data_IF_141673866693
#
_entry.id   IF_141673866693
#
_cell.length_a   1.000
_cell.length_b   1.000
_cell.length_c   1.000
_cell.angle_alpha   90.00
_cell.angle_beta   90.00
_cell.angle_gamma   90.00
#
_symmetry.space_group_name_H-M   'P 1'
#
loop_
_entity.id
_entity.type
_entity.pdbx_description
1 polymer ?
#
# COMPACT_ATOMS: atom_id res chain seq x y z
N UNK A 1 -0.58 -10.02 -12.45
CA UNK A 1 -1.38 -9.79 -11.11
C UNK A 1 -2.42 -11.10 -11.14
N UNK A 2 -1.45 -12.29 -10.13
CA UNK A 2 -2.39 -13.93 -9.78
C UNK A 2 -3.97 -13.52 -9.11
N UNK A 3 -5.41 -13.72 -9.81
CA UNK A 3 -6.65 -14.55 -9.10
C UNK A 3 -6.04 -15.49 -8.33
N UNK A 4 -6.81 -15.08 -6.68
CA UNK A 4 -7.06 -16.12 -6.26
C UNK A 4 -8.00 -17.31 -7.14
N UNK A 5 -7.40 -18.90 -7.31
CA UNK A 5 -8.22 -19.80 -7.57
C UNK A 5 -9.44 -19.49 -6.91
N UNK A 6 -10.78 -20.35 -7.18
CA UNK A 6 -12.16 -20.51 -6.60
C UNK A 6 -11.67 -21.74 -6.13
N UNK A 7 -12.46 -21.87 -4.59
CA UNK A 7 -12.30 -22.73 -3.93
C UNK A 7 -10.60 -23.59 -2.90
N UNK A 8 -10.36 -22.38 -3.52
CA UNK A 8 -8.34 -22.37 -2.89
C UNK A 8 -8.40 -22.04 -1.26
N UNK A 9 -7.45 -22.68 -0.78
CA UNK A 9 -7.43 -21.90 0.65
C UNK A 9 -5.95 -21.39 0.87
N UNK A 10 -6.19 -20.37 1.86
CA UNK A 10 -4.50 -19.90 1.84
C UNK A 10 -4.33 -19.58 3.21
N UNK A 11 -3.01 -19.45 3.45
CA UNK A 11 -2.99 -18.87 4.91
C UNK A 11 -2.18 -17.45 4.59
N UNK A 12 -3.16 -16.75 5.73
CA UNK A 12 -3.23 -15.19 5.44
C UNK A 12 -3.00 -14.61 6.70
N UNK A 13 -2.59 -13.32 6.30
CA UNK A 13 -2.86 -13.02 8.44
C UNK A 13 -3.40 -11.10 8.05
N UNK A 14 -4.32 -11.19 8.62
CA UNK A 14 -6.00 -9.97 8.67
C UNK A 14 -4.98 -8.80 9.02
N UNK A 15 -4.42 -7.58 8.01
CA UNK A 15 -4.22 -6.39 8.26
C UNK A 15 -4.70 -5.18 8.05
N UNK A 16 -5.91 -5.25 7.71
CA UNK A 16 -7.28 -4.22 8.34
C UNK A 16 -8.44 -4.23 8.31
N UNK A 17 -8.91 -4.21 9.16
CA UNK A 17 -10.98 -4.38 9.24
C UNK A 17 -11.58 -3.10 9.53
N UNK A 18 -12.45 -2.72 8.59
CA UNK A 18 -13.16 -1.71 8.57
C UNK A 18 -14.54 -2.50 9.50
N UNK A 19 -15.55 -3.62 9.20
CA UNK A 19 -16.19 -4.49 9.26
C UNK A 19 -16.12 -6.03 9.25
N UNK A 20 -16.86 -6.92 9.33
CA UNK A 20 -16.88 -8.31 9.24
C UNK A 20 -16.91 -8.86 7.66
N UNK A 21 -17.56 -7.55 7.09
CA UNK A 21 -17.83 -8.05 5.37
C UNK A 21 -17.13 -6.90 4.21
N UNK A 22 -15.82 -6.41 5.17
CA UNK A 22 -14.79 -5.50 4.71
C UNK A 22 -13.71 -5.21 5.65
N UNK A 23 -12.83 -6.47 5.17
CA UNK A 23 -11.53 -6.54 5.84
C UNK A 23 -10.18 -6.77 4.89
N UNK A 24 -9.15 -6.52 4.48
CA UNK A 24 -8.22 -6.85 3.76
C UNK A 24 -7.09 -8.01 4.85
N UNK A 25 -6.44 -8.51 3.43
CA UNK A 25 -5.51 -9.58 4.08
C UNK A 25 -4.23 -9.61 3.42
N UNK A 26 -3.31 -9.96 3.78
CA UNK A 26 -1.88 -10.54 3.32
C UNK A 26 -1.60 -11.91 3.24
N UNK A 27 -1.44 -12.37 1.92
CA UNK A 27 -0.95 -14.12 1.85
C UNK A 27 0.73 -13.99 2.51
N UNK A 28 0.40 -15.00 3.56
CA UNK A 28 1.57 -15.49 4.04
C UNK A 28 2.97 -15.56 3.56
N UNK A 29 2.46 -16.07 2.33
CA UNK A 29 4.02 -16.32 1.81
C UNK A 29 4.17 -15.48 0.82
N UNK A 30 4.35 -14.46 0.51
CA UNK A 30 4.15 -13.07 0.22
C UNK A 30 5.08 -11.60 1.35
N UNK A 31 4.87 -12.67 2.74
CA UNK A 31 5.15 -11.44 3.45
C UNK A 31 6.94 -11.00 2.91
N UNK A 32 7.34 -12.32 2.77
CA UNK A 32 9.39 -11.49 2.57
C UNK A 32 8.94 -10.79 1.54
N UNK A 33 7.85 -11.03 0.45
CA UNK A 33 8.56 -10.06 -0.81
C UNK A 33 7.76 -8.90 -0.54
N UNK A 34 6.97 -8.80 0.45
CA UNK A 34 6.34 -7.58 0.64
C UNK A 34 7.43 -6.28 1.25
N UNK A 35 7.41 -6.75 2.52
CA UNK A 35 8.82 -6.66 3.24
C UNK A 35 9.91 -5.82 2.70
N UNK A 36 10.30 -6.77 1.39
CA UNK A 36 11.54 -6.19 0.33
C UNK A 36 11.22 -4.99 -0.38
N UNK A 37 9.93 -5.21 -0.64
CA UNK A 37 9.15 -3.80 -1.46
C UNK A 37 9.47 -2.77 -0.21
N UNK A 38 8.51 -2.50 0.87
CA UNK A 38 8.20 -1.48 2.25
C UNK A 38 10.19 -0.90 1.76
N UNK A 39 10.98 -1.88 2.24
CA UNK A 39 12.58 -1.48 2.79
C UNK A 39 12.71 -0.72 1.06
N UNK A 40 13.03 -1.14 0.19
CA UNK A 40 12.85 -0.41 -1.27
C UNK A 40 12.13 1.02 -1.57
N UNK A 41 10.61 0.81 -1.00
CA UNK A 41 9.94 2.17 -0.65
C UNK A 41 11.07 2.98 -0.38
N UNK A 42 10.99 2.93 0.91
CA UNK A 42 11.52 3.73 2.10
C UNK A 42 12.92 4.17 1.27
N UNK A 43 13.41 3.21 1.10
CA UNK A 43 15.44 3.91 1.05
C UNK A 43 14.93 4.53 -0.01
N UNK A 44 13.94 4.38 -1.32
CA UNK A 44 13.97 5.71 -2.79
C UNK A 44 13.34 6.75 -1.90
N UNK A 45 12.44 6.42 -1.32
CA UNK A 45 11.15 8.42 -0.92
C UNK A 45 12.43 8.89 0.30
N UNK A 46 13.23 8.50 1.21
CA UNK A 46 14.71 9.14 1.90
C UNK A 46 15.23 9.74 1.17
N UNK A 47 15.56 9.16 0.24
CA UNK A 47 16.33 10.19 -0.91
C UNK A 47 15.96 10.49 -2.16
N UNK A 48 14.70 10.83 -2.45
CA UNK A 48 14.06 11.43 -3.65
C UNK A 48 13.31 12.81 -3.26
N UNK A 49 13.32 13.76 -4.12
CA UNK A 49 12.71 15.19 -4.03
C UNK A 49 11.49 14.94 -3.91
N UNK A 50 10.57 15.99 -4.00
CA UNK A 50 8.78 15.79 -4.81
C UNK A 50 8.38 15.02 -5.52
N UNK A 51 7.57 14.68 -5.75
CA UNK A 51 6.97 13.78 -6.53
C UNK A 51 6.41 14.04 -7.93
N UNK A 52 6.24 15.67 -7.69
CA UNK A 52 5.64 16.36 -8.62
C UNK A 52 4.00 16.65 -8.67
N UNK A 53 3.41 16.38 -9.96
CA UNK A 53 1.80 16.48 -9.60
C UNK A 53 1.18 14.92 -9.67
N UNK A 54 0.63 14.62 -9.08
CA UNK A 54 -0.16 13.31 -8.71
C UNK A 54 -1.71 13.29 -8.70
N UNK A 55 -2.19 13.09 -10.10
CA UNK A 55 -3.59 12.74 -10.32
C UNK A 55 -4.04 11.66 -9.90
N UNK A 56 -5.39 12.34 -9.58
CA UNK A 56 -6.60 10.79 -8.98
C UNK A 56 -6.18 9.27 -10.04
N UNK A 57 -5.98 8.46 -9.13
CA UNK A 57 -4.87 6.90 -10.02
C UNK A 57 -4.19 6.69 -10.23
N UNK A 58 -2.67 7.61 -9.85
CA UNK A 58 -1.84 7.50 -9.42
C UNK A 58 -1.50 6.56 -8.85
N UNK A 59 -0.40 5.66 -9.04
CA UNK A 59 0.31 5.22 -8.45
C UNK A 59 1.49 5.84 -7.70
N UNK A 60 1.63 6.19 -6.16
CA UNK A 60 2.71 7.04 -5.55
C UNK A 60 3.46 6.46 -4.18
N UNK A 61 4.19 6.88 -3.35
CA UNK A 61 4.69 6.46 -2.02
C UNK A 61 4.34 7.59 -1.81
N UNK A 62 3.94 7.36 -0.31
CA UNK A 62 2.99 8.07 0.47
C UNK A 62 3.31 7.61 2.04
N UNK A 63 3.79 8.96 3.22
CA UNK A 63 4.40 8.52 4.18
C UNK A 63 3.08 8.62 5.23
N UNK A 64 3.02 7.68 5.99
CA UNK A 64 1.66 7.85 6.94
C UNK A 64 2.38 8.32 8.18
N UNK A 65 0.82 9.33 8.60
CA UNK A 65 1.15 10.30 9.82
C UNK A 65 1.13 9.40 11.17
N UNK A 66 0.81 8.36 11.63
CA UNK A 66 0.64 7.78 12.92
C UNK A 66 2.05 7.14 12.81
N UNK A 67 2.70 6.48 11.67
CA UNK A 67 3.88 5.77 11.80
C UNK A 67 5.15 5.80 11.69
N UNK A 68 4.71 7.30 10.70
CA UNK A 68 6.03 8.21 9.57
C UNK A 68 6.99 7.62 8.89
N UNK A 69 6.14 5.82 8.48
CA UNK A 69 7.02 5.09 7.28
C UNK A 69 6.20 5.24 6.03
N UNK A 70 6.79 5.38 4.87
CA UNK A 70 6.45 5.75 4.08
C UNK A 70 6.24 4.18 2.96
N UNK A 71 4.55 4.05 2.74
CA UNK A 71 4.07 2.75 1.85
C UNK A 71 3.82 3.11 0.49
N UNK A 72 3.47 2.44 -0.23
CA UNK A 72 2.90 2.41 -1.78
C UNK A 72 1.20 2.78 -1.68
N UNK A 73 0.37 3.70 -2.21
CA UNK A 73 -0.55 4.54 -2.08
C UNK A 73 -1.10 4.53 -3.77
N UNK A 74 -2.72 4.87 -3.66
CA UNK A 74 -2.92 5.56 -4.59
C UNK A 74 -3.90 6.37 -4.58
N UNK A 75 -3.58 7.63 -5.44
CA UNK A 75 -4.67 8.50 -5.12
C UNK A 75 -5.69 8.14 -5.31
N UNK A 76 -6.62 8.95 -4.37
CA UNK A 76 -8.27 8.47 -3.71
C UNK A 76 -9.15 9.71 -4.49
N UNK A 77 -7.93 11.15 -3.69
CA UNK A 77 -8.72 12.27 -4.55
C UNK A 77 -7.80 13.54 -3.62
N UNK A 78 -8.34 14.54 -4.23
CA UNK A 78 -7.64 15.67 -3.96
C UNK A 78 -8.84 17.30 -3.63
N UNK A 79 -8.27 17.57 -2.29
CA UNK A 79 -8.09 18.92 -2.13
C UNK A 79 -7.59 19.97 -2.29
N UNK A 80 -7.79 20.68 -3.69
CA UNK A 80 -6.79 21.49 -4.09
C UNK A 80 -5.76 20.86 -4.99
N UNK A 81 -4.52 21.31 -4.31
CA UNK A 81 -3.09 20.90 -4.64
C UNK A 81 -2.42 19.88 -3.54
N UNK A 82 -3.56 19.12 -2.75
CA UNK A 82 -3.23 17.99 -1.61
C UNK A 82 -3.61 16.83 -1.99
N UNK A 83 -3.05 15.83 -2.08
CA UNK A 83 -3.17 14.87 -2.01
C UNK A 83 -4.01 14.07 -0.53
N UNK A 84 -4.85 13.76 -0.50
CA UNK A 84 -5.61 13.28 0.61
C UNK A 84 -6.38 11.57 0.51
#
# INVERSE_FOLDING_TARGET
MGMLPLGSRQSVLVSYVDSCIKFYVQLSDNIDKLNAVMDAVKAHCENSSSPGELPVGAACCARFPDDDNWYRAIVRDMKGNRVV
#
